data_IF_552116135407
#
_entry.id   IF_552116135407
#
_cell.length_a   1.000
_cell.length_b   1.000
_cell.length_c   1.000
_cell.angle_alpha   90.00
_cell.angle_beta   90.00
_cell.angle_gamma   90.00
#
_symmetry.space_group_name_H-M   'P 1'
#
loop_
_entity.id
_entity.type
_entity.pdbx_description
1 polymer ?
#
# COMPACT_ATOMS: atom_id res chain seq x y z
N UNK A 1 3.15 -4.05 -21.34
CA UNK A 1 2.72 -4.47 -19.47
C UNK A 1 3.05 -5.65 -19.50
N UNK A 2 4.05 -6.27 -18.45
CA UNK A 2 4.16 -7.51 -18.17
C UNK A 2 3.24 -7.68 -16.71
N UNK A 3 2.97 -9.04 -16.64
CA UNK A 3 2.64 -9.13 -14.98
C UNK A 3 4.10 -9.42 -14.16
N UNK A 4 4.79 -9.94 -14.82
CA UNK A 4 6.06 -10.35 -13.89
C UNK A 4 6.86 -8.72 -13.40
N UNK A 5 6.21 -7.70 -14.30
CA UNK A 5 7.11 -6.46 -13.69
C UNK A 5 6.23 -5.50 -12.84
N UNK A 6 4.84 -5.78 -12.82
CA UNK A 6 3.95 -4.98 -11.73
C UNK A 6 4.79 -6.27 -10.52
N UNK A 7 4.47 -7.35 -10.65
CA UNK A 7 4.79 -8.20 -9.32
C UNK A 7 6.45 -7.47 -9.20
N UNK A 8 7.08 -7.41 -9.84
CA UNK A 8 8.31 -6.88 -9.50
C UNK A 8 8.42 -5.76 -8.59
N UNK A 9 7.44 -4.52 -9.35
CA UNK A 9 7.55 -3.12 -8.46
C UNK A 9 7.21 -3.10 -7.30
N UNK A 10 5.71 -3.93 -7.15
CA UNK A 10 4.74 -4.08 -6.13
C UNK A 10 5.70 -5.08 -4.63
N UNK A 11 6.81 -5.76 -4.99
CA UNK A 11 7.45 -6.82 -4.64
C UNK A 11 8.52 -5.73 -3.28
N UNK A 12 9.02 -4.82 -4.43
CA UNK A 12 10.02 -3.91 -4.33
C UNK A 12 9.49 -3.14 -3.62
N UNK A 13 8.50 -2.75 -3.10
CA UNK A 13 8.29 -1.45 -3.05
C UNK A 13 7.42 -1.71 -1.58
N UNK A 14 6.40 -2.69 -1.57
CA UNK A 14 6.59 -3.69 -0.26
C UNK A 14 7.12 -3.93 0.82
N UNK A 15 8.36 -4.61 0.16
CA UNK A 15 9.64 -4.59 1.23
C UNK A 15 9.86 -3.27 1.44
N UNK A 16 10.10 -2.70 1.06
CA UNK A 16 10.83 -0.99 1.46
C UNK A 16 9.62 -0.61 2.43
N UNK A 17 8.30 -0.79 2.09
CA UNK A 17 7.27 -0.19 2.93
C UNK A 17 7.16 -0.92 4.55
N UNK A 18 7.88 -2.21 4.39
CA UNK A 18 8.34 -3.13 5.50
C UNK A 18 9.53 -2.90 6.07
N UNK A 19 10.68 -2.21 5.48
CA UNK A 19 12.08 -2.07 5.89
C UNK A 19 11.66 -0.34 6.90
N UNK A 20 11.35 0.33 6.29
CA UNK A 20 10.39 1.72 6.35
C UNK A 20 9.94 1.73 7.89
N UNK A 21 8.94 0.51 8.28
CA UNK A 21 8.34 0.11 9.17
C UNK A 21 9.28 0.41 10.30
N UNK A 22 10.31 -0.85 10.23
CA UNK A 22 11.04 -1.37 10.91
C UNK A 22 12.08 -0.30 11.46
N UNK A 23 12.48 0.18 10.45
CA UNK A 23 13.17 1.42 10.73
C UNK A 23 12.94 2.29 11.41
N UNK A 24 12.02 2.97 12.30
CA UNK A 24 11.83 3.31 13.52
C UNK A 24 12.59 3.29 14.49
N UNK A 25 13.20 4.25 15.16
CA UNK A 25 13.76 3.51 16.68
C UNK A 25 13.14 3.88 17.62
N UNK A 26 11.91 4.70 17.48
CA UNK A 26 10.89 5.00 18.45
C UNK A 26 9.26 4.60 18.24
N UNK A 27 8.98 2.90 18.23
CA UNK A 27 7.45 2.78 17.57
C UNK A 27 6.66 3.75 17.76
N UNK A 28 6.55 4.29 18.97
CA UNK A 28 5.87 5.92 18.98
C UNK A 28 6.10 6.54 18.18
N UNK A 29 6.82 6.89 17.44
CA UNK A 29 7.07 8.04 16.15
C UNK A 29 6.28 7.54 15.06
N UNK A 30 6.37 6.40 14.48
CA UNK A 30 5.42 5.80 13.28
C UNK A 30 3.94 6.93 13.37
N UNK A 31 3.30 7.09 14.49
CA UNK A 31 2.60 7.67 14.79
C UNK A 31 1.94 9.19 15.04
N UNK A 32 3.21 10.32 14.94
CA UNK A 32 3.31 11.53 15.23
C UNK A 32 3.28 12.17 13.82
N UNK A 33 2.31 12.91 14.33
CA UNK A 33 1.86 14.61 13.31
C UNK A 33 2.41 15.57 13.73
N UNK A 34 3.34 16.16 12.67
CA UNK A 34 4.12 17.43 12.98
C UNK A 34 3.97 18.36 12.15
N UNK A 35 3.50 20.01 12.48
CA UNK A 35 3.50 21.32 11.69
C UNK A 35 2.57 20.62 10.42
N UNK A 36 2.51 20.98 9.06
CA UNK A 36 1.60 20.46 7.55
C UNK A 36 1.07 19.47 7.61
N UNK A 37 2.21 18.36 8.41
CA UNK A 37 1.64 16.82 7.61
C UNK A 37 0.15 16.06 8.45
N UNK A 38 -0.33 15.87 7.39
CA UNK A 38 -2.39 15.70 8.02
C UNK A 38 -1.66 14.18 8.33
N UNK A 39 -1.05 13.08 8.11
CA UNK A 39 -0.77 11.86 8.29
C UNK A 39 0.23 11.32 8.44
N UNK A 40 0.32 10.34 9.84
CA UNK A 40 1.31 9.74 10.16
C UNK A 40 1.84 8.79 9.45
N UNK A 41 3.15 8.43 9.16
CA UNK A 41 3.40 7.00 8.55
C UNK A 41 2.59 5.62 8.82
N UNK A 42 2.70 6.15 10.09
CA UNK A 42 1.31 4.55 10.77
C UNK A 42 -0.30 4.46 9.53
N UNK A 43 -0.30 5.64 9.81
CA UNK A 43 -1.77 5.72 8.99
C UNK A 43 -1.32 6.01 7.47
N UNK A 44 -0.27 6.16 6.61
CA UNK A 44 0.23 6.37 5.83
C UNK A 44 0.23 4.53 5.16
N UNK A 45 0.80 3.94 5.74
CA UNK A 45 0.93 2.28 5.98
C UNK A 45 -0.27 1.66 5.86
N UNK A 46 -1.40 2.05 6.83
CA UNK A 46 -2.50 1.51 6.73
C UNK A 46 -3.33 1.66 5.80
N UNK A 47 -3.23 2.97 5.30
CA UNK A 47 -3.88 3.50 3.82
C UNK A 47 -3.12 2.58 2.60
N UNK A 48 -2.04 2.41 2.72
CA UNK A 48 -1.74 1.87 1.24
C UNK A 48 -1.93 -0.12 2.11
N UNK A 49 -2.20 -0.29 2.76
CA UNK A 49 -2.53 -1.87 2.95
C UNK A 49 -4.22 -1.92 2.29
N UNK A 50 -4.48 -0.81 2.92
CA UNK A 50 -6.48 -0.94 2.59
C UNK A 50 -6.61 -0.73 0.79
N UNK A 51 -5.59 0.29 0.13
CA UNK A 51 -5.72 0.20 -0.79
C UNK A 51 -5.26 -0.80 -1.77
N UNK A 52 -4.26 -1.50 -1.44
CA UNK A 52 -4.24 -2.83 -2.55
C UNK A 52 -5.04 -3.84 -2.26
N UNK A 53 -5.44 -4.23 -1.01
CA UNK A 53 -5.87 -4.74 -0.33
C UNK A 53 -7.64 -5.04 -1.10
N UNK A 54 -8.30 -3.69 -0.94
CA UNK A 54 -9.05 -3.73 -1.77
C UNK A 54 -9.52 -4.00 -3.36
N UNK A 55 -8.52 -2.75 -4.29
CA UNK A 55 -8.26 -3.01 -5.00
C UNK A 55 -7.39 -4.43 -6.47
N UNK A 56 -6.55 -4.82 -5.28
CA UNK A 56 -6.19 -6.11 -6.26
C UNK A 56 -6.29 -7.28 -5.80
N UNK A 57 -6.88 -7.11 -4.11
CA UNK A 57 -7.79 -7.92 -3.48
C UNK A 57 -8.56 -9.02 -4.02
N UNK A 58 -9.55 -7.67 -3.21
CA UNK A 58 -10.90 -7.88 -3.27
C UNK A 58 -11.17 -7.77 -4.66
N UNK A 59 -11.03 -6.73 -5.34
CA UNK A 59 -11.76 -6.54 -6.95
C UNK A 59 -11.20 -7.68 -7.80
N UNK A 60 -10.20 -8.21 -8.18
CA UNK A 60 -9.50 -8.46 -8.81
C UNK A 60 -9.08 -9.72 -8.20
N UNK A 61 -8.64 -10.41 -7.36
CA UNK A 61 -8.28 -11.86 -6.44
C UNK A 61 -9.34 -12.08 -6.07
N UNK A 62 -10.61 -11.64 -5.80
CA UNK A 62 -11.97 -11.87 -5.00
C UNK A 62 -11.67 -12.74 -3.63
N UNK A 63 -10.96 -12.05 -3.18
CA UNK A 63 -10.86 -12.15 -1.44
C UNK A 63 -11.80 -11.33 -0.71
N UNK A 64 -12.56 -11.83 0.49
CA UNK A 64 -13.31 -11.60 1.21
C UNK A 64 -12.73 -10.30 1.57
N UNK A 65 -11.39 -9.55 1.74
CA UNK A 65 -11.41 -7.97 1.97
C UNK A 65 -12.55 -6.60 2.22
N UNK A 66 -12.47 -6.46 3.36
CA UNK A 66 -14.03 -5.42 3.08
C UNK A 66 -12.88 -4.09 3.76
N UNK A 67 -12.60 -3.22 2.90
CA UNK A 67 -12.19 -1.88 2.94
C UNK A 67 -12.98 -1.14 4.06
N UNK A 68 -12.10 -0.24 5.25
CA UNK A 68 -12.47 0.77 5.93
C UNK A 68 -11.73 1.58 5.61
N UNK A 69 -11.95 2.94 5.04
CA UNK A 69 -11.02 3.62 4.89
C UNK A 69 -10.81 4.64 5.92
N UNK A 70 -11.83 5.27 6.71
CA UNK A 70 -11.59 6.08 7.75
C UNK A 70 -11.19 5.58 8.78
N UNK A 71 -10.96 4.06 8.79
CA UNK A 71 -9.88 3.46 9.91
C UNK A 71 -8.95 3.93 9.39
N UNK A 72 -8.26 3.68 8.33
CA UNK A 72 -6.63 3.77 7.53
C UNK A 72 -6.20 5.46 8.03
N UNK A 73 -7.12 6.03 8.70
CA UNK A 73 -6.63 7.49 8.95
C UNK A 73 -6.84 7.88 10.20
N UNK A 74 -8.21 7.09 10.71
CA UNK A 74 -8.35 7.49 12.36
C UNK A 74 -7.31 6.12 13.42
N UNK A 75 -7.18 5.07 13.24
CA UNK A 75 -6.59 4.17 13.73
C UNK A 75 -4.91 4.83 14.27
N UNK A 76 -4.75 4.21 15.61
CA UNK A 76 -3.38 5.17 16.14
C UNK A 76 -3.11 3.67 17.08
N UNK A 77 -1.70 3.69 17.19
CA UNK A 77 -0.98 3.12 17.87
C UNK A 77 -1.39 1.39 18.01
N UNK A 78 -1.01 1.08 16.19
CA UNK A 78 -1.02 -0.22 16.31
C UNK A 78 0.23 -0.97 16.17
N UNK A 79 0.57 -2.08 16.97
CA UNK A 79 1.49 -2.35 17.24
C UNK A 79 2.63 -2.51 15.71
N UNK A 80 3.90 -2.18 15.85
CA UNK A 80 4.58 -2.63 15.02
C UNK A 80 5.07 -4.00 14.30
N UNK A 81 4.67 -4.68 14.78
CA UNK A 81 4.44 -5.92 14.71
C UNK A 81 3.39 -6.28 13.99
N UNK A 82 2.36 -5.79 14.39
CA UNK A 82 1.23 -6.05 13.48
C UNK A 82 0.88 -5.42 12.12
N UNK A 83 1.59 -3.98 11.81
CA UNK A 83 1.90 -3.40 10.59
C UNK A 83 2.79 -4.45 10.12
N UNK A 84 3.89 -4.83 10.05
CA UNK A 84 4.83 -5.87 9.29
C UNK A 84 4.14 -7.17 9.21
N UNK A 85 3.20 -7.62 9.48
CA UNK A 85 3.10 -8.65 9.39
C UNK A 85 1.26 -8.59 8.20
N UNK A 86 0.77 -7.39 8.13
CA UNK A 86 -0.45 -6.68 7.62
C UNK A 86 0.43 -6.65 5.95
N UNK A 87 1.70 -5.73 6.09
CA UNK A 87 2.18 -5.78 5.10
C UNK A 87 3.18 -7.02 4.13
N UNK A 88 3.04 -8.27 4.89
CA UNK A 88 3.64 -9.24 4.48
C UNK A 88 2.39 -10.20 3.88
N UNK A 89 1.42 -10.03 4.33
CA UNK A 89 -0.03 -10.67 3.83
C UNK A 89 -0.33 -9.96 2.63
N UNK A 90 -0.11 -8.55 2.99
CA UNK A 90 -0.41 -7.81 1.06
C UNK A 90 0.15 -8.09 0.18
N UNK A 91 1.35 -8.36 0.51
CA UNK A 91 2.44 -9.10 -0.60
C UNK A 91 2.25 -10.17 -1.16
N UNK A 92 1.50 -10.93 -0.29
CA UNK A 92 0.51 -12.22 -0.62
C UNK A 92 -0.42 -12.65 -1.26
N UNK A 93 -1.04 -11.45 -1.45
CA UNK A 93 -2.19 -11.46 -1.59
C UNK A 93 -2.36 -10.70 -3.18
N UNK A 94 -1.20 -9.94 -3.48
CA UNK A 94 -0.76 -9.30 -4.60
C UNK A 94 -0.10 -10.37 -5.50
N UNK A 95 0.79 -11.39 -4.49
CA UNK A 95 1.44 -12.45 -5.71
C UNK A 95 0.46 -13.36 -6.16
N UNK A 96 -0.66 -13.81 -4.99
CA UNK A 96 -1.49 -14.63 -5.37
C UNK A 96 -2.50 -14.46 -6.66
N UNK A 97 -2.54 -13.12 -6.47
CA UNK A 97 -3.62 -12.03 -7.22
C UNK A 97 -3.14 -12.09 -8.67
N UNK A 98 -2.11 -11.33 -9.02
CA UNK A 98 -1.02 -11.06 -10.20
C UNK A 98 -0.91 -12.60 -10.97
N UNK A 99 -1.02 -14.15 -10.21
CA UNK A 99 -0.79 -14.84 -10.60
C UNK A 99 -1.61 -15.85 -10.97
N UNK A 100 -2.55 -15.60 -10.53
CA UNK A 100 -3.75 -15.47 -11.80
C UNK A 100 -4.40 -14.97 -13.17
N UNK A 101 -3.63 -13.77 -13.52
CA UNK A 101 -3.79 -12.84 -14.93
C UNK A 101 -3.07 -13.40 -15.59
N UNK A 102 -3.52 -13.41 -16.82
CA UNK A 102 -2.92 -13.50 -18.10
C UNK A 102 -2.22 -12.12 -18.77
N UNK A 103 -1.99 -11.87 -19.51
CA UNK A 103 -1.18 -10.91 -19.84
C UNK A 103 -2.67 -9.87 -20.78
N UNK A 104 -3.19 -10.71 -21.18
CA UNK A 104 -4.19 -10.60 -22.14
C UNK A 104 -5.48 -9.96 -21.33
N UNK A 105 -5.73 -10.34 -19.74
CA UNK A 105 -6.49 -9.36 -18.74
C UNK A 105 -5.92 -7.82 -18.37
N UNK A 106 -4.92 -7.63 -18.72
CA UNK A 106 -4.44 -6.34 -18.65
C UNK A 106 -4.88 -4.97 -19.14
N UNK A 107 -5.13 -5.74 -20.28
CA UNK A 107 -5.91 -4.75 -21.64
C UNK A 107 -7.54 -4.88 -21.22
N UNK A 108 -8.32 -5.75 -20.47
CA UNK A 108 -9.22 -5.62 -20.20
C UNK A 108 -9.81 -4.61 -19.44
N UNK A 109 -11.07 -3.88 -19.37
CA UNK A 109 -11.29 -2.45 -18.30
C UNK A 109 -11.57 -3.36 -16.96
N UNK A 110 -11.08 -2.11 -16.34
CA UNK A 110 -10.94 -2.64 -14.34
C UNK A 110 -12.66 -2.69 -14.07
N UNK A 111 -12.95 -3.55 -13.45
CA UNK A 111 -14.21 -3.37 -12.82
C UNK A 111 -14.92 -2.64 -11.85
N UNK A 112 -14.37 -1.49 -11.69
CA UNK A 112 -14.88 -0.10 -11.23
C UNK A 112 -14.31 1.16 -11.79
N UNK A 113 -15.11 2.06 -11.34
CA UNK A 113 -15.00 3.40 -12.38
C UNK A 113 -14.65 4.52 -11.09
N UNK A 114 -12.92 4.68 -10.97
CA UNK A 114 -12.68 5.54 -9.56
C UNK A 114 -12.35 6.57 -10.09
N UNK A 115 -11.63 7.17 -11.31
CA UNK A 115 -11.38 7.94 -11.69
C UNK A 115 -12.40 8.94 -12.92
N UNK A 116 -13.70 8.68 -12.39
CA UNK A 116 -14.83 9.49 -13.53
C UNK A 116 -14.86 8.78 -14.82
N UNK A 117 -13.93 8.21 -15.55
CA UNK A 117 -14.17 6.86 -16.61
C UNK A 117 -13.49 5.72 -16.15
N UNK A 118 -13.96 4.96 -17.55
CA UNK A 118 -13.55 3.29 -17.43
C UNK A 118 -11.96 3.88 -17.34
N UNK A 119 -11.27 2.59 -17.32
CA UNK A 119 -9.48 2.72 -17.56
C UNK A 119 -8.97 1.13 -18.02
N UNK A 120 -8.35 1.08 -18.11
CA UNK A 120 -7.42 -0.79 -18.53
C UNK A 120 -7.14 -1.02 -17.00
N UNK A 121 -7.11 -2.67 -16.93
CA UNK A 121 -6.89 -3.46 -15.56
C UNK A 121 -5.27 -2.74 -16.02
N UNK A 122 -4.41 -2.72 -16.55
CA UNK A 122 -3.07 -2.17 -16.44
C UNK A 122 -2.91 -0.75 -16.28
N UNK A 123 -3.14 -0.04 -16.51
CA UNK A 123 -2.97 1.31 -16.50
C UNK A 123 -3.64 1.62 -14.45
N UNK A 124 -4.51 0.62 -14.34
CA UNK A 124 -4.96 1.02 -12.61
C UNK A 124 -3.99 0.44 -12.09
N UNK A 125 -3.61 -0.84 -12.54
CA UNK A 125 -2.14 -1.19 -11.33
C UNK A 125 -1.02 -0.63 -11.49
N UNK A 126 -0.58 -0.15 -12.38
CA UNK A 126 0.26 0.92 -12.63
C UNK A 126 0.06 2.32 -11.89
N UNK A 127 -1.29 2.80 -11.88
CA UNK A 127 -1.46 3.69 -10.68
C UNK A 127 -1.22 3.28 -9.52
N UNK A 128 -1.98 1.98 -8.99
CA UNK A 128 -1.75 1.49 -7.83
C UNK A 128 -0.24 1.18 -7.15
N UNK A 129 0.99 1.06 -8.60
CA UNK A 129 1.91 0.93 -7.94
C UNK A 129 2.69 2.18 -7.78
N UNK A 130 2.64 2.95 -8.13
CA UNK A 130 2.76 4.76 -8.71
C UNK A 130 1.97 5.20 -7.10
N UNK A 131 1.18 5.15 -6.86
CA UNK A 131 0.48 5.57 -5.39
C UNK A 131 0.96 4.85 -4.40
N UNK A 132 1.43 3.64 -4.21
CA UNK A 132 2.25 3.36 -3.33
C UNK A 132 4.05 3.56 -3.32
N UNK A 133 4.78 3.82 -4.43
CA UNK A 133 5.53 4.54 -4.59
C UNK A 133 5.76 6.15 -3.66
N UNK A 134 4.42 6.71 -4.34
CA UNK A 134 4.88 8.33 -3.61
C UNK A 134 4.68 8.14 -2.23
N UNK A 135 3.49 7.52 -1.63
CA UNK A 135 3.30 7.56 -0.10
C UNK A 135 4.28 6.64 1.20
N UNK A 136 5.62 5.58 0.01
CA UNK A 136 6.44 4.91 0.72
C UNK A 136 7.63 6.46 0.77
N UNK A 137 7.87 7.31 -0.41
CA UNK A 137 8.54 8.33 -0.25
C UNK A 137 8.14 9.15 0.70
N UNK A 138 7.11 9.66 1.07
CA UNK A 138 6.41 10.50 2.10
C UNK A 138 6.78 10.05 3.89
N UNK A 139 6.31 7.94 4.08
CA UNK A 139 6.91 7.41 4.98
C UNK A 139 8.31 7.92 5.34
N UNK A 140 9.23 7.37 3.86
CA UNK A 140 10.88 7.72 4.34
C UNK A 140 11.54 8.96 4.94
N UNK A 141 10.28 9.78 4.82
CA UNK A 141 10.60 11.69 4.87
C UNK A 141 10.14 11.93 5.95
N UNK A 142 8.97 11.21 6.47
CA UNK A 142 8.28 10.85 8.02
C UNK A 142 9.24 10.46 8.67
N UNK A 143 9.51 9.42 9.09
CA UNK A 143 10.55 8.72 9.63
C UNK A 143 12.04 9.59 9.92
N UNK A 144 12.66 10.20 8.58
CA UNK A 144 13.97 10.69 8.62
C UNK A 144 13.84 12.00 9.32
N UNK A 145 12.66 12.90 9.22
CA UNK A 145 12.32 13.89 10.07
C UNK A 145 11.79 14.08 11.51
N UNK A 146 10.85 12.84 11.71
CA UNK A 146 10.46 13.03 12.95
C UNK A 146 11.24 11.98 13.94
N UNK A 147 11.59 10.82 13.72
CA UNK A 147 12.18 9.65 14.69
C UNK A 147 13.76 10.29 14.83
N UNK A 148 13.74 11.47 15.37
CA UNK A 148 14.94 11.55 15.87
C UNK A 148 15.39 11.23 17.09
N UNK A 149 16.98 11.33 17.49
CA UNK A 149 17.18 10.90 18.64
C UNK A 149 17.20 12.57 19.42
N UNK A 150 17.05 12.55 20.58
CA UNK A 150 16.93 13.45 21.62
C UNK A 150 18.09 14.00 22.15
#
# INVERSE_FOLDING_TARGET
>A
MSIKTLQSLFERDLTKLKLEIESYQDESKIWVIDKNILNSGGNLCLHLIGNINHFIGAQIGKTDYIRNRELEFSQKDVPRTVLIQKIEDTLAVVNQTLNTLEEADLETIYPLIVFEKEMTTDFFLVHLATHLAYHLGQINYHRRLLDTAK
#
